data_IF_641108204701
#
_entry.id   IF_641108204701
#
_cell.length_a   1.000
_cell.length_b   1.000
_cell.length_c   1.000
_cell.angle_alpha   90.00
_cell.angle_beta   90.00
_cell.angle_gamma   90.00
#
_symmetry.space_group_name_H-M   'P 1'
#
loop_
_entity.id
_entity.type
_entity.pdbx_description
1 polymer ?
#
# COMPACT_ATOMS: atom_id res chain seq x y z
N UNK A 1 34.04 53.14 -28.25
CA UNK A 1 34.67 54.37 -27.09
C UNK A 1 34.64 54.70 -26.55
N UNK A 2 35.13 54.38 -25.50
CA UNK A 2 36.40 54.80 -23.98
C UNK A 2 35.82 55.49 -23.18
N UNK A 3 36.06 54.81 -22.14
CA UNK A 3 37.06 54.89 -20.84
C UNK A 3 36.53 55.21 -19.93
N UNK A 4 36.79 54.59 -18.85
CA UNK A 4 37.74 55.42 -17.90
C UNK A 4 37.30 55.57 -16.73
N UNK A 5 37.30 55.90 -15.14
CA UNK A 5 38.49 55.38 -14.17
C UNK A 5 38.16 55.59 -12.70
N UNK A 6 38.57 54.58 -12.08
CA UNK A 6 39.26 54.81 -10.67
C UNK A 6 38.71 55.65 -9.95
N UNK A 7 38.51 55.23 -8.49
CA UNK A 7 39.10 54.85 -7.53
C UNK A 7 38.69 55.79 -6.12
N UNK A 8 39.01 54.76 -4.95
CA UNK A 8 39.80 55.14 -3.41
C UNK A 8 38.75 55.09 -2.44
N UNK A 9 39.11 53.80 -1.37
CA UNK A 9 38.84 54.10 -0.34
C UNK A 9 38.62 54.44 0.65
N UNK A 10 38.00 54.04 1.46
CA UNK A 10 37.08 54.89 2.52
C UNK A 10 36.22 53.45 3.93
N UNK A 11 37.28 53.01 4.80
CA UNK A 11 36.47 51.56 4.83
C UNK A 11 35.35 51.67 6.10
N UNK A 12 34.89 51.31 6.38
CA UNK A 12 33.76 51.01 7.67
C UNK A 12 33.15 48.95 7.63
N UNK A 13 34.20 48.63 8.50
CA UNK A 13 34.17 47.23 9.09
C UNK A 13 32.37 47.47 9.70
N UNK A 14 31.46 46.53 9.24
CA UNK A 14 30.21 45.84 8.95
C UNK A 14 30.21 44.48 9.77
N UNK A 15 30.39 44.25 11.15
CA UNK A 15 30.08 42.96 11.79
C UNK A 15 28.63 42.51 11.25
N UNK A 16 28.60 41.69 9.92
CA UNK A 16 27.45 40.55 9.67
C UNK A 16 27.58 39.20 10.53
N UNK A 17 27.00 39.25 11.50
CA UNK A 17 26.47 38.02 12.13
C UNK A 17 26.00 37.25 10.98
N UNK A 18 26.71 35.85 10.78
CA UNK A 18 26.42 34.96 10.21
C UNK A 18 26.01 33.88 11.21
N UNK A 19 24.77 34.33 11.12
CA UNK A 19 23.65 33.07 11.67
C UNK A 19 24.06 32.02 10.86
N UNK A 20 23.76 30.54 11.10
CA UNK A 20 23.81 29.57 10.60
C UNK A 20 22.30 29.36 9.74
N UNK A 21 22.69 29.46 8.25
CA UNK A 21 21.77 29.05 7.57
C UNK A 21 21.07 27.76 7.68
N UNK A 22 20.77 27.63 8.55
CA UNK A 22 19.77 25.87 8.24
C UNK A 22 19.21 25.84 7.00
N UNK A 23 20.08 24.97 6.06
CA UNK A 23 19.49 24.37 4.81
C UNK A 23 18.74 23.24 5.43
N UNK A 24 17.70 23.21 5.34
CA UNK A 24 16.45 22.07 5.28
C UNK A 24 16.84 21.63 4.46
N UNK A 25 17.82 20.45 4.09
CA UNK A 25 18.01 19.58 3.47
C UNK A 25 16.73 18.45 2.98
N UNK A 26 15.44 18.51 2.75
CA UNK A 26 15.08 17.31 2.68
C UNK A 26 15.68 16.31 2.51
N UNK A 27 16.16 15.21 3.56
CA UNK A 27 16.36 14.18 3.35
C UNK A 27 15.32 13.36 2.70
N UNK A 28 15.82 12.99 1.79
CA UNK A 28 14.94 11.79 1.12
C UNK A 28 15.67 10.20 1.67
N UNK A 29 15.17 9.97 2.73
CA UNK A 29 15.03 8.95 3.36
C UNK A 29 15.25 7.84 2.93
N UNK A 30 16.61 7.43 2.31
CA UNK A 30 16.51 5.83 1.41
C UNK A 30 15.88 5.07 2.46
N UNK A 31 14.81 4.56 1.69
CA UNK A 31 14.43 3.89 1.80
C UNK A 31 14.67 2.20 1.30
N UNK A 32 15.36 1.92 2.47
CA UNK A 32 15.76 0.08 2.37
C UNK A 32 14.89 -0.57 1.63
N UNK A 33 14.74 -1.10 0.39
CA UNK A 33 14.33 -1.42 -0.47
C UNK A 33 14.35 -1.03 -2.19
N UNK A 34 14.19 0.17 -1.98
CA UNK A 34 13.96 0.80 -3.49
C UNK A 34 15.01 0.94 -4.08
N UNK A 35 16.20 0.04 -4.45
CA UNK A 35 17.07 0.93 -4.64
C UNK A 35 17.27 -0.16 -5.91
N UNK A 36 16.72 -1.01 -6.47
CA UNK A 36 16.34 -2.08 -7.49
C UNK A 36 15.38 -1.04 -8.56
N UNK A 37 14.45 -0.53 -7.67
CA UNK A 37 13.35 0.03 -9.06
C UNK A 37 13.47 1.03 -9.58
N UNK A 38 14.49 1.94 -7.64
CA UNK A 38 14.65 3.21 -8.34
C UNK A 38 15.97 2.84 -9.60
N UNK A 39 17.17 2.12 -9.03
CA UNK A 39 18.55 1.77 -10.44
C UNK A 39 17.24 1.31 -11.83
N UNK A 40 15.71 0.80 -12.06
CA UNK A 40 15.62 0.49 -13.01
C UNK A 40 14.88 1.58 -13.59
N UNK A 41 14.08 2.26 -13.37
CA UNK A 41 13.61 3.68 -13.24
C UNK A 41 14.91 4.23 -14.16
N UNK A 42 16.13 4.27 -13.54
CA UNK A 42 16.96 4.98 -13.88
C UNK A 42 17.42 4.69 -15.76
N UNK A 43 17.62 3.20 -15.53
CA UNK A 43 17.61 2.43 -16.86
C UNK A 43 16.61 3.01 -17.80
N UNK A 44 15.24 2.60 -17.73
CA UNK A 44 14.30 3.61 -18.48
C UNK A 44 14.48 4.83 -18.66
N UNK A 45 14.75 6.18 -17.92
CA UNK A 45 15.01 7.09 -18.20
C UNK A 45 16.39 7.06 -19.12
N UNK A 46 17.34 6.70 -19.15
CA UNK A 46 18.24 6.62 -20.34
C UNK A 46 17.80 5.92 -21.44
N UNK A 47 16.64 5.14 -21.95
CA UNK A 47 16.26 4.50 -22.59
C UNK A 47 15.64 5.47 -23.46
N UNK A 48 14.85 6.30 -23.05
CA UNK A 48 13.77 7.04 -23.46
C UNK A 48 14.51 8.33 -23.87
N UNK A 49 15.96 8.81 -22.96
CA UNK A 49 16.33 10.06 -23.57
C UNK A 49 17.52 9.27 -24.77
N UNK A 50 17.49 7.83 -25.37
CA UNK A 50 18.10 7.45 -26.48
C UNK A 50 19.92 7.66 -26.05
N UNK A 51 20.20 7.49 -24.70
CA UNK A 51 21.53 6.91 -23.79
C UNK A 51 21.45 5.42 -23.49
N UNK A 52 21.70 5.24 -24.75
CA UNK A 52 22.01 3.49 -24.77
C UNK A 52 22.77 3.07 -24.28
N UNK A 53 24.21 3.49 -24.10
CA UNK A 53 25.83 3.42 -23.75
C UNK A 53 25.19 3.56 -22.13
N UNK A 54 24.91 4.48 -21.23
CA UNK A 54 24.75 4.78 -19.91
C UNK A 54 23.40 3.66 -19.53
N UNK A 55 22.45 3.03 -20.16
CA UNK A 55 21.59 2.55 -19.74
C UNK A 55 22.24 1.21 -19.65
N UNK A 56 23.24 0.38 -20.72
CA UNK A 56 23.66 -0.93 -20.59
C UNK A 56 24.48 -0.35 -19.05
N UNK A 57 25.50 0.45 -19.02
CA UNK A 57 26.34 0.19 -17.12
C UNK A 57 25.13 0.60 -16.68
N UNK A 58 24.56 1.12 -16.42
CA UNK A 58 23.38 1.02 -15.33
C UNK A 58 22.42 0.02 -14.98
N UNK A 59 22.22 -1.29 -16.22
CA UNK A 59 21.57 -2.45 -16.03
C UNK A 59 22.21 -3.54 -15.65
N UNK A 60 24.36 -2.92 -15.86
CA UNK A 60 25.32 -4.33 -15.72
C UNK A 60 25.28 -4.08 -14.40
N UNK A 61 25.40 -2.47 -13.78
CA UNK A 61 25.78 -2.57 -12.27
C UNK A 61 24.14 -3.14 -11.18
N UNK A 62 23.27 -3.03 -11.87
CA UNK A 62 22.10 -3.58 -11.37
C UNK A 62 22.25 -5.22 -10.77
N UNK A 63 22.57 -5.54 -12.29
CA UNK A 63 22.72 -7.18 -11.98
C UNK A 63 23.61 -7.37 -11.31
N UNK A 64 24.66 -6.49 -11.14
CA UNK A 64 25.54 -7.34 -10.21
C UNK A 64 25.12 -7.35 -8.87
N UNK A 65 24.49 -6.41 -8.27
CA UNK A 65 23.50 -6.40 -7.09
C UNK A 65 22.21 -7.99 -6.71
N UNK A 66 21.79 -8.16 -8.07
CA UNK A 66 20.62 -8.55 -8.10
C UNK A 66 21.06 -9.58 -9.52
N UNK A 67 21.43 -10.58 -9.11
CA UNK A 67 22.23 -11.11 -10.82
C UNK A 67 20.74 -12.63 -11.36
N UNK A 68 19.89 -11.86 -10.57
CA UNK A 68 18.45 -13.57 -10.34
C UNK A 68 17.49 -12.49 -11.24
N UNK A 69 17.54 -11.30 -11.43
CA UNK A 69 16.57 -10.49 -11.48
C UNK A 69 16.83 -10.68 -13.38
N UNK A 70 15.29 -11.43 -13.89
CA UNK A 70 15.02 -12.20 -15.37
C UNK A 70 14.76 -10.46 -16.02
N UNK A 71 13.92 -9.32 -15.89
CA UNK A 71 13.10 -8.39 -16.49
C UNK A 71 15.28 -7.54 -16.55
N UNK A 72 15.51 -7.42 -15.60
CA UNK A 72 17.11 -6.71 -16.47
C UNK A 72 17.96 -7.58 -17.27
N UNK A 73 18.00 -9.06 -17.00
CA UNK A 73 18.77 -9.77 -17.95
C UNK A 73 17.91 -9.37 -19.44
N UNK A 74 16.76 -9.42 -19.74
CA UNK A 74 16.14 -9.03 -20.70
C UNK A 74 16.45 -7.63 -21.05
N UNK A 75 16.71 -6.50 -20.93
CA UNK A 75 16.52 -5.65 -21.10
C UNK A 75 17.67 -5.16 -21.01
N UNK A 76 19.28 -5.88 -20.31
CA UNK A 76 20.74 -5.89 -20.76
C UNK A 76 20.70 -6.85 -22.32
N UNK A 77 19.60 -7.42 -22.92
CA UNK A 77 19.71 -8.04 -24.28
C UNK A 77 19.29 -7.20 -24.92
N UNK A 78 18.52 -6.57 -24.92
CA UNK A 78 17.91 -5.99 -26.03
C UNK A 78 18.85 -4.48 -26.07
N UNK A 79 19.71 -3.91 -25.12
CA UNK A 79 20.61 -3.01 -25.15
C UNK A 79 21.41 -3.73 -25.70
N UNK A 80 21.91 -4.64 -25.70
CA UNK A 80 23.30 -4.98 -26.82
C UNK A 80 22.89 -5.23 -28.36
N UNK A 81 21.53 -6.15 -28.00
CA UNK A 81 21.25 -5.90 -29.70
C UNK A 81 21.24 -5.10 -30.25
N UNK A 82 20.59 -3.70 -29.57
CA UNK A 82 20.66 -2.45 -30.19
C UNK A 82 21.93 -1.63 -30.60
N UNK A 83 23.01 -2.17 -30.71
CA UNK A 83 24.11 -1.85 -31.10
C UNK A 83 24.55 -2.52 -32.36
N UNK A 84 24.12 -3.65 -32.80
CA UNK A 84 23.78 -4.43 -34.20
C UNK A 84 22.67 -4.08 -35.19
N UNK A 85 21.58 -3.80 -34.64
CA UNK A 85 20.15 -3.93 -35.08
C UNK A 85 19.12 -3.58 -35.03
N UNK A 86 18.05 -2.40 -35.40
CA UNK A 86 16.67 -1.86 -34.94
C UNK A 86 16.29 -3.11 -34.33
N UNK A 87 15.77 -2.67 -32.88
CA UNK A 87 15.15 -3.51 -32.66
C UNK A 87 13.30 -3.41 -32.90
N UNK A 88 12.78 -4.60 -33.13
CA UNK A 88 11.27 -4.80 -33.30
C UNK A 88 10.32 -4.51 -32.53
N UNK A 89 10.69 -4.84 -31.13
CA UNK A 89 9.81 -4.89 -29.70
C UNK A 89 11.02 -5.40 -29.04
N UNK A 90 10.21 -5.06 -27.79
CA UNK A 90 10.95 -5.30 -26.37
C UNK A 90 10.94 -6.58 -26.05
N UNK A 91 12.31 -7.67 -25.65
CA UNK A 91 12.27 -8.77 -25.44
C UNK A 91 12.40 -9.13 -27.04
N UNK A 92 13.37 -8.63 -27.79
CA UNK A 92 13.85 -9.19 -29.07
C UNK A 92 14.23 -10.18 -29.15
N UNK A 93 14.04 -11.82 -28.04
CA UNK A 93 14.54 -13.05 -28.36
C UNK A 93 13.59 -13.63 -29.34
N UNK A 94 14.36 -14.50 -30.37
CA UNK A 94 13.67 -15.37 -31.29
C UNK A 94 13.56 -16.78 -30.62
N UNK A 95 14.29 -17.47 -29.88
CA UNK A 95 14.00 -18.67 -29.32
C UNK A 95 13.64 -18.53 -27.64
N UNK A 96 13.11 -17.54 -27.00
CA UNK A 96 12.18 -17.68 -26.05
C UNK A 96 10.83 -18.32 -26.24
N UNK A 97 10.50 -18.63 -24.88
CA UNK A 97 8.98 -18.90 -25.22
C UNK A 97 8.35 -17.79 -24.57
N UNK A 98 7.05 -17.72 -25.82
CA UNK A 98 5.89 -15.90 -26.04
C UNK A 98 5.88 -15.76 -24.86
N UNK A 99 5.22 -17.00 -23.66
CA UNK A 99 4.43 -16.43 -22.82
C UNK A 99 5.87 -16.38 -21.60
N UNK A 100 6.79 -16.31 -21.34
CA UNK A 100 7.73 -16.11 -20.45
C UNK A 100 8.00 -14.88 -21.13
N UNK A 101 8.00 -14.00 -22.05
CA UNK A 101 8.62 -12.65 -22.62
C UNK A 101 7.26 -11.97 -22.51
N UNK A 102 6.13 -12.72 -22.95
CA UNK A 102 5.18 -11.00 -22.31
C UNK A 102 4.95 -11.53 -20.84
N UNK A 103 5.30 -12.35 -19.80
CA UNK A 103 5.09 -12.35 -18.56
C UNK A 103 6.46 -10.83 -18.04
N UNK A 104 7.70 -11.09 -18.42
CA UNK A 104 8.75 -9.90 -18.38
C UNK A 104 7.78 -8.82 -18.74
N UNK A 105 7.56 -8.47 -20.29
CA UNK A 105 6.99 -7.34 -20.66
C UNK A 105 6.07 -6.65 -19.60
N UNK A 106 4.77 -7.41 -19.07
CA UNK A 106 3.81 -7.21 -17.84
C UNK A 106 4.39 -6.17 -16.97
N UNK A 107 5.77 -7.09 -15.96
CA UNK A 107 6.37 -6.72 -15.50
C UNK A 107 7.10 -5.68 -15.47
N UNK A 108 7.72 -5.11 -16.92
CA UNK A 108 8.30 -3.75 -17.32
C UNK A 108 7.24 -2.69 -17.36
N UNK A 109 6.54 -2.68 -18.24
CA UNK A 109 4.64 -2.18 -17.84
C UNK A 109 4.51 -1.84 -16.61
N UNK A 110 4.55 -2.47 -15.48
CA UNK A 110 3.81 -2.34 -14.41
C UNK A 110 4.81 -1.22 -13.94
N UNK A 111 5.87 -1.39 -13.99
CA UNK A 111 7.69 -0.86 -13.17
C UNK A 111 7.18 0.31 -13.45
N UNK A 112 7.26 0.54 -15.15
CA UNK A 112 7.51 2.14 -15.58
C UNK A 112 6.13 2.57 -15.33
N UNK A 113 4.76 2.60 -15.76
CA UNK A 113 3.80 2.84 -14.96
C UNK A 113 3.87 3.50 -13.59
N UNK A 114 4.71 2.90 -12.90
CA UNK A 114 4.66 3.28 -11.31
C UNK A 114 5.70 3.97 -11.47
N UNK A 115 6.65 4.31 -12.10
CA UNK A 115 7.63 5.17 -11.91
C UNK A 115 7.59 6.23 -12.72
N UNK A 116 6.60 6.36 -13.41
CA UNK A 116 6.22 7.23 -14.40
C UNK A 116 4.71 8.20 -13.64
N UNK A 117 4.07 7.50 -12.83
CA UNK A 117 2.57 7.82 -12.10
C UNK A 117 2.73 7.75 -10.89
N UNK A 118 3.68 8.49 -10.07
CA UNK A 118 3.79 8.61 -8.73
C UNK A 118 2.29 9.18 -8.28
N UNK A 119 1.87 8.67 -7.05
CA UNK A 119 0.85 9.49 -6.45
C UNK A 119 1.30 10.69 -6.62
N UNK A 120 0.57 11.99 -6.48
CA UNK A 120 0.68 13.67 -5.58
C UNK A 120 1.12 12.97 -4.03
N UNK A 121 2.01 14.27 -3.81
CA UNK A 121 2.75 14.20 -2.14
C UNK A 121 1.65 14.90 -1.18
N UNK A 122 0.66 15.62 -1.99
CA UNK A 122 -0.49 15.75 -0.92
C UNK A 122 -2.16 14.88 -1.34
N UNK A 123 -1.99 13.76 -1.77
CA UNK A 123 -3.14 12.79 -2.05
C UNK A 123 -2.50 11.87 -0.86
N UNK A 124 -3.40 11.02 -0.42
CA UNK A 124 -3.43 9.90 0.89
C UNK A 124 -4.59 8.63 0.11
N UNK A 125 -4.62 8.04 0.47
CA UNK A 125 -5.44 6.27 0.14
C UNK A 125 -7.14 6.88 0.70
N UNK A 126 -8.01 7.05 -0.28
CA UNK A 126 -9.39 7.50 0.32
C UNK A 126 -9.54 6.26 1.59
N UNK A 127 -9.04 5.21 1.66
CA UNK A 127 -9.23 4.21 2.45
C UNK A 127 -9.03 4.07 3.99
N UNK A 128 -8.00 4.99 3.80
CA UNK A 128 -7.17 5.03 5.42
C UNK A 128 -8.08 6.59 6.39
N UNK A 129 -9.20 6.64 6.79
CA UNK A 129 -10.08 7.42 7.35
C UNK A 129 -9.39 7.94 8.63
N UNK A 130 -9.00 6.92 9.66
CA UNK A 130 -8.71 6.65 10.86
C UNK A 130 -7.82 5.79 11.07
N UNK A 131 -6.80 6.05 11.58
CA UNK A 131 -5.71 4.96 12.43
C UNK A 131 -6.00 4.89 13.97
N UNK A 132 -6.08 3.73 15.13
CA UNK A 132 -6.20 4.06 16.51
C UNK A 132 -5.03 3.86 16.50
N UNK A 133 -3.94 5.05 17.74
CA UNK A 133 -3.08 5.32 18.08
C UNK A 133 -1.85 3.98 17.96
N UNK A 134 -2.22 3.02 18.59
CA UNK A 134 -1.17 1.77 18.56
C UNK A 134 -1.17 1.26 16.97
N UNK A 135 -1.89 1.60 15.93
CA UNK A 135 -1.41 1.03 14.65
C UNK A 135 -0.35 1.99 14.21
N UNK A 136 0.64 1.73 14.49
CA UNK A 136 1.97 2.83 13.67
C UNK A 136 1.78 2.74 11.98
N UNK A 137 1.60 1.72 11.50
CA UNK A 137 1.91 1.35 10.14
C UNK A 137 0.50 1.13 9.32
N UNK A 138 0.01 1.80 8.26
CA UNK A 138 -0.89 0.72 7.28
C UNK A 138 -0.50 0.10 5.78
N UNK A 139 -0.88 -0.58 5.50
CA UNK A 139 -0.59 -1.47 3.87
C UNK A 139 -1.56 -1.54 3.14
N UNK A 140 -1.41 -0.50 2.34
CA UNK A 140 -2.32 -0.39 0.89
C UNK A 140 -1.45 -0.81 -0.20
N UNK A 141 -2.55 -1.96 -0.98
CA UNK A 141 -2.04 -2.90 -1.92
C UNK A 141 -3.72 -1.96 -3.32
N UNK A 142 -2.58 -2.05 -4.46
CA UNK A 142 -2.97 -1.88 -5.66
C UNK A 142 -2.50 -3.00 -6.33
N UNK A 143 -3.62 -3.90 -6.98
CA UNK A 143 -3.38 -4.79 -8.03
C UNK A 143 -3.25 -4.72 -8.94
N UNK A 144 -3.97 -3.50 -9.73
CA UNK A 144 -3.83 -2.62 -10.91
C UNK A 144 -2.54 -2.21 -11.15
N UNK A 145 -1.70 -1.57 -10.33
CA UNK A 145 -0.67 -1.18 -10.63
C UNK A 145 0.37 -1.81 -9.82
N UNK A 146 0.00 -2.77 -9.63
CA UNK A 146 1.47 -4.22 -8.84
C UNK A 146 2.02 -3.48 -7.89
N UNK A 147 1.22 -2.44 -7.20
CA UNK A 147 1.78 -1.64 -5.92
C UNK A 147 1.71 -2.38 -4.33
N UNK A 148 2.26 -2.07 -3.20
CA UNK A 148 2.34 -2.01 -2.32
C UNK A 148 2.38 -0.98 -1.73
N UNK A 149 2.08 -0.14 -0.77
CA UNK A 149 2.26 1.33 -0.49
C UNK A 149 2.33 1.10 1.32
N UNK A 150 3.15 1.96 1.99
CA UNK A 150 3.41 1.89 3.02
C UNK A 150 2.70 3.28 3.96
N UNK A 151 2.21 3.31 4.87
CA UNK A 151 1.68 5.01 5.46
C UNK A 151 1.65 4.88 7.01
N UNK A 152 2.78 5.73 7.37
CA UNK A 152 2.77 5.78 9.07
C UNK A 152 1.69 7.02 9.18
N UNK A 153 1.30 6.24 10.47
CA UNK A 153 0.35 6.88 11.48
C UNK A 153 0.49 7.82 12.17
N UNK A 154 0.70 9.30 11.70
CA UNK A 154 1.06 10.83 11.65
C UNK A 154 0.13 11.24 12.70
N UNK A 155 -0.39 11.24 13.83
CA UNK A 155 -1.51 11.64 14.88
C UNK A 155 -2.39 11.42 14.08
N UNK A 156 -2.78 10.31 13.26
CA UNK A 156 -4.31 10.56 12.65
C UNK A 156 -4.25 10.75 11.56
N UNK A 157 -3.09 11.11 10.74
CA UNK A 157 -3.15 11.58 9.44
C UNK A 157 -1.99 10.52 8.70
N UNK A 158 -2.29 9.60 7.84
CA UNK A 158 -1.64 8.60 6.91
C UNK A 158 -0.20 9.56 6.37
N UNK A 159 0.44 9.33 6.80
CA UNK A 159 2.28 10.04 6.28
C UNK A 159 2.83 8.87 4.88
N UNK A 160 2.91 9.00 3.99
CA UNK A 160 3.25 8.08 2.64
C UNK A 160 4.96 7.65 3.50
N UNK A 161 5.45 5.81 3.71
CA UNK A 161 6.50 6.01 4.10
C UNK A 161 7.81 5.34 2.86
N UNK A 162 6.69 4.44 1.96
CA UNK A 162 7.62 3.55 0.90
C UNK A 162 6.80 2.89 0.07
N UNK A 163 7.11 2.41 -0.96
CA UNK A 163 6.11 1.79 -1.95
C UNK A 163 7.06 0.42 -3.01
N UNK A 164 6.60 -0.50 -2.66
CA UNK A 164 7.30 -1.90 -3.57
C UNK A 164 6.29 -2.35 -4.46
N UNK A 165 6.99 -2.60 -5.58
CA UNK A 165 6.79 -3.63 -6.39
C UNK A 165 6.11 -5.19 -5.72
N UNK A 166 4.37 -5.78 -6.38
CA UNK A 166 4.49 -6.85 -6.01
C UNK A 166 3.47 -7.70 -7.30
N UNK A 167 3.36 -8.75 -7.06
CA UNK A 167 2.85 -10.19 -8.04
C UNK A 167 1.50 -10.28 -6.80
N UNK A 168 0.28 -10.58 -7.40
CA UNK A 168 -0.88 -10.29 -6.94
C UNK A 168 -1.39 -11.87 -8.14
N UNK A 169 -2.79 -12.21 -7.67
CA UNK A 169 -3.63 -13.29 -8.02
C UNK A 169 -3.24 -13.19 -9.22
N UNK A 170 -3.04 -14.77 -10.12
CA UNK A 170 -3.03 -14.57 -11.86
C UNK A 170 -4.21 -14.47 -12.40
N UNK A 171 -5.60 -14.60 -11.89
CA UNK A 171 -6.97 -13.94 -12.04
C UNK A 171 -7.47 -12.75 -11.62
N UNK A 172 -6.69 -11.82 -11.13
CA UNK A 172 -6.71 -10.21 -10.64
C UNK A 172 -7.19 -10.27 -9.17
N UNK A 173 -7.73 -9.14 -8.97
CA UNK A 173 -8.44 -9.24 -7.51
C UNK A 173 -10.04 -9.95 -7.63
N UNK A 174 -10.68 -9.16 -6.36
CA UNK A 174 -12.11 -10.09 -5.89
C UNK A 174 -12.10 -11.10 -5.69
N UNK A 175 -11.38 -11.77 -4.92
CA UNK A 175 -11.41 -13.54 -4.46
C UNK A 175 -12.96 -13.65 -3.89
N UNK A 176 -13.56 -14.60 -4.50
CA UNK A 176 -14.82 -14.98 -4.05
C UNK A 176 -14.82 -16.58 -3.72
N UNK A 177 -14.27 -17.11 -4.03
CA UNK A 177 -13.87 -18.98 -3.64
C UNK A 177 -12.30 -19.35 -3.39
N UNK A 178 -12.56 -20.57 -2.72
CA UNK A 178 -10.78 -21.11 -2.47
C UNK A 178 -10.86 -21.32 -3.70
N UNK A 179 -9.27 -21.36 -4.38
CA UNK A 179 -8.62 -22.11 -5.23
C UNK A 179 -8.74 -21.33 -7.16
N UNK A 180 -9.70 -19.99 -6.68
CA UNK A 180 -10.22 -19.25 -7.29
C UNK A 180 -8.97 -18.36 -8.09
N UNK A 181 -7.71 -18.51 -7.60
CA UNK A 181 -6.31 -17.99 -8.03
C UNK A 181 -6.71 -16.25 -7.80
N UNK A 182 -7.41 -15.34 -7.28
CA UNK A 182 -7.85 -14.04 -6.96
C UNK A 182 -7.02 -13.61 -5.46
N UNK A 183 -6.36 -12.36 -5.66
CA UNK A 183 -6.13 -12.17 -4.89
C UNK A 183 -7.91 -10.81 -4.21
N UNK A 184 -7.57 -11.22 -2.51
CA UNK A 184 -9.22 -11.23 -1.97
C UNK A 184 -8.93 -8.87 -2.13
N UNK A 185 -10.40 -8.39 -2.34
CA UNK A 185 -10.52 -7.23 -2.02
C UNK A 185 -11.19 -6.63 -0.80
N UNK A 186 -10.48 -5.97 0.00
CA UNK A 186 -11.31 -5.71 1.66
C UNK A 186 -10.18 -4.74 2.00
N UNK A 187 -10.68 -4.65 3.41
CA UNK A 187 -9.91 -4.54 4.89
C UNK A 187 -9.74 -5.53 5.54
N UNK A 188 -8.31 -5.62 5.72
CA UNK A 188 -7.61 -6.80 6.23
C UNK A 188 -6.44 -6.31 7.58
N UNK A 189 -5.71 -7.41 8.65
CA UNK A 189 -4.52 -6.92 9.25
C UNK A 189 -3.68 -8.40 9.19
N UNK A 190 -2.96 -7.72 9.70
CA UNK A 190 -1.49 -9.31 9.96
C UNK A 190 -1.74 -9.69 10.79
N UNK A 191 -2.24 -11.49 10.70
CA UNK A 191 -2.09 -12.22 12.02
C UNK A 191 -0.94 -13.01 12.49
N UNK A 192 -0.04 -12.92 11.76
CA UNK A 192 0.66 -14.10 11.87
C UNK A 192 2.21 -13.60 11.41
N UNK A 193 3.59 -13.73 11.73
CA UNK A 193 4.57 -13.84 11.58
C UNK A 193 4.97 -15.09 11.24
N UNK A 194 5.44 -15.89 10.37
CA UNK A 194 6.00 -17.12 9.49
C UNK A 194 7.50 -16.61 9.50
N UNK A 195 8.43 -17.38 10.23
CA UNK A 195 9.96 -17.39 9.87
C UNK A 195 10.13 -18.64 8.98
N UNK A 196 11.10 -17.93 7.75
CA UNK A 196 11.79 -18.63 7.04
C UNK A 196 11.75 -20.17 7.68
N UNK A 197 12.63 -20.05 8.46
CA UNK A 197 12.68 -21.79 9.21
C UNK A 197 11.66 -22.84 8.99
N UNK A 198 10.40 -22.38 8.85
CA UNK A 198 9.37 -22.92 9.44
C UNK A 198 8.05 -23.36 7.71
N UNK A 199 9.11 -22.14 6.58
CA UNK A 199 8.40 -22.33 5.38
C UNK A 199 9.16 -23.00 4.53
N UNK A 200 8.95 -23.85 3.52
CA UNK A 200 9.22 -23.66 1.85
C UNK A 200 9.78 -22.98 1.41
N UNK A 201 10.90 -22.91 0.71
CA UNK A 201 11.52 -22.12 -0.21
C UNK A 201 10.69 -21.15 -1.18
N UNK A 202 9.73 -21.97 -1.58
CA UNK A 202 8.55 -21.20 -2.31
C UNK A 202 8.27 -19.73 -1.52
N UNK A 203 8.46 -19.40 -0.82
CA UNK A 203 7.81 -18.43 0.20
C UNK A 203 8.95 -17.50 0.85
N UNK A 204 9.95 -17.68 0.12
CA UNK A 204 11.27 -16.89 0.12
C UNK A 204 11.59 -16.57 1.50
N UNK A 205 11.98 -15.75 2.12
CA UNK A 205 12.57 -14.62 2.99
C UNK A 205 11.66 -14.94 4.43
N UNK A 206 10.23 -15.41 4.57
CA UNK A 206 9.07 -15.61 5.39
C UNK A 206 7.51 -14.90 4.71
N UNK A 207 6.99 -15.32 5.66
CA UNK A 207 5.22 -14.24 5.25
C UNK A 207 4.59 -13.94 6.68
N UNK A 208 3.21 -13.34 5.84
CA UNK A 208 2.87 -12.46 7.09
C UNK A 208 1.10 -12.90 7.04
N UNK A 209 1.22 -14.32 7.08
CA UNK A 209 -1.04 -14.03 7.15
C UNK A 209 -1.32 -12.88 7.46
N UNK A 210 -2.79 -12.90 6.36
CA UNK A 210 -3.77 -11.74 6.36
C UNK A 210 -5.01 -12.39 7.05
N UNK A 211 -6.01 -11.35 7.82
CA UNK A 211 -7.30 -11.99 8.68
C UNK A 211 -8.15 -12.45 7.21
N UNK A 212 -8.09 -12.91 6.04
CA UNK A 212 -8.88 -13.37 4.84
C UNK A 212 -9.57 -14.57 5.52
N UNK A 213 -11.13 -14.84 5.36
CA UNK A 213 -11.79 -14.44 4.61
C UNK A 213 -12.20 -13.22 6.74
N UNK A 214 -12.53 -12.15 6.03
CA UNK A 214 -13.28 -11.48 7.41
C UNK A 214 -14.32 -11.63 7.59
N UNK A 215 -14.90 -10.89 8.55
CA UNK A 215 -16.77 -11.10 8.74
C UNK A 215 -17.58 -10.93 7.75
N UNK A 216 -16.55 -9.80 7.09
CA UNK A 216 -17.63 -9.12 6.02
C UNK A 216 -17.99 -10.02 4.61
N UNK A 217 -16.60 -10.82 4.44
CA UNK A 217 -16.26 -11.58 3.24
C UNK A 217 -17.18 -12.88 3.76
N UNK A 218 -16.81 -13.20 4.85
CA UNK A 218 -17.89 -14.50 5.23
C UNK A 218 -19.67 -14.12 5.38
N UNK A 219 -19.80 -12.95 5.21
CA UNK A 219 -21.05 -12.55 5.44
C UNK A 219 -21.39 -12.65 3.79
N UNK A 220 -20.71 -12.05 2.99
CA UNK A 220 -21.08 -12.67 1.22
C UNK A 220 -21.10 -13.65 0.86
N UNK A 221 -20.89 -14.75 1.43
CA UNK A 221 -20.63 -16.21 1.65
C UNK A 221 -18.76 -16.29 0.38
N UNK A 222 -18.30 -15.70 0.46
CA UNK A 222 -16.60 -15.65 0.33
C UNK A 222 -16.16 -16.64 1.20
N UNK A 223 -15.21 -17.66 0.69
CA UNK A 223 -14.65 -18.86 1.51
C UNK A 223 -13.46 -18.54 1.13
N UNK A 224 -12.48 -19.73 1.63
CA UNK A 224 -10.87 -19.88 1.52
C UNK A 224 -10.16 -19.48 2.18
N UNK A 225 -8.83 -19.51 2.26
CA UNK A 225 -8.04 -19.24 3.19
C UNK A 225 -5.94 -19.28 2.60
N UNK A 226 -5.02 -18.66 3.44
CA UNK A 226 -3.97 -18.80 3.55
C UNK A 226 -3.68 -17.59 1.97
N UNK A 227 -4.13 -16.15 2.12
CA UNK A 227 -3.76 -15.43 1.83
C UNK A 227 -2.57 -14.54 2.88
N UNK A 228 -1.70 -14.50 2.11
CA UNK A 228 0.09 -14.06 2.70
C UNK A 228 0.75 -12.92 2.06
N UNK A 229 1.65 -12.14 2.50
CA UNK A 229 2.63 -11.14 2.38
C UNK A 229 3.69 -12.25 2.77
N UNK A 230 4.21 -12.28 1.41
CA UNK A 230 5.47 -13.52 1.19
C UNK A 230 6.47 -13.34 0.28
N UNK A 231 7.26 -13.52 -0.02
CA UNK A 231 8.71 -13.69 -0.35
C UNK A 231 8.89 -14.15 -1.73
N UNK A 232 9.61 -14.21 -2.24
CA UNK A 232 9.76 -15.18 -3.88
C UNK A 232 11.11 -15.86 -3.39
N UNK A 233 11.09 -17.49 -4.01
CA UNK A 233 12.15 -18.34 -4.16
C UNK A 233 13.23 -17.96 -4.00
N UNK A 234 14.40 -18.33 -3.62
CA UNK A 234 15.89 -18.09 -3.60
C UNK A 234 16.47 -17.53 -4.74
N UNK A 235 16.09 -18.28 -5.75
CA UNK A 235 16.34 -18.21 -7.23
C UNK A 235 15.94 -17.27 -8.01
N UNK A 236 14.66 -16.35 -7.59
CA UNK A 236 14.15 -15.75 -8.03
C UNK A 236 14.09 -14.41 -7.01
N UNK A 237 14.33 -13.60 -8.03
CA UNK A 237 14.29 -11.67 -7.44
C UNK A 237 12.87 -11.43 -7.65
N UNK A 238 12.05 -11.34 -8.25
CA UNK A 238 10.64 -11.06 -8.45
C UNK A 238 9.73 -11.90 -9.33
N UNK A 239 8.72 -11.50 -9.81
CA UNK A 239 7.90 -12.59 -10.41
C UNK A 239 6.97 -11.74 -11.35
N UNK A 240 6.34 -12.01 -12.24
CA UNK A 240 5.18 -11.20 -13.08
C UNK A 240 3.65 -10.90 -12.12
N UNK A 241 3.34 -9.09 -12.60
CA UNK A 241 2.31 -9.18 -11.76
C UNK A 241 1.41 -9.98 -10.97
N UNK A 242 0.89 -10.78 -12.66
CA UNK A 242 0.04 -11.70 -12.32
C UNK A 242 0.44 -13.44 -12.11
N UNK A 243 1.34 -13.53 -11.01
CA UNK A 243 1.68 -15.26 -11.28
C UNK A 243 1.58 -15.49 -9.59
N UNK A 244 0.62 -15.03 -9.05
CA UNK A 244 0.34 -15.52 -7.30
C UNK A 244 -1.05 -16.79 -7.45
N UNK A 245 -1.19 -17.45 -6.86
CA UNK A 245 -2.33 -18.15 -6.21
C UNK A 245 -3.19 -17.13 -5.25
N UNK A 246 -2.71 -16.38 -5.55
CA UNK A 246 -4.28 -15.19 -4.37
C UNK A 246 -3.28 -14.71 -3.18
N UNK A 247 -1.52 -14.86 -3.15
CA UNK A 247 -1.01 -13.91 -2.37
C UNK A 247 -0.60 -12.39 -3.24
N UNK A 248 -0.21 -11.76 -1.91
CA UNK A 248 0.70 -10.63 -2.39
C UNK A 248 2.20 -10.92 -2.15
N UNK A 249 2.78 -10.79 -3.18
CA UNK A 249 4.57 -11.09 -3.24
C UNK A 249 5.14 -10.37 -3.68
N UNK A 250 6.47 -10.37 -2.75
CA UNK A 250 7.25 -8.73 -2.66
C UNK A 250 8.44 -9.28 -3.17
N UNK A 251 9.57 -8.80 -3.42
CA UNK A 251 10.65 -9.86 -3.58
C UNK A 251 11.50 -9.81 -2.21
N UNK A 252 12.31 -10.72 -1.99
CA UNK A 252 12.79 -11.32 -0.39
C UNK A 252 13.10 -9.56 0.40
N UNK A 253 13.87 -8.89 -0.34
CA UNK A 253 14.56 -7.68 0.28
C UNK A 253 13.40 -6.79 0.71
N UNK A 254 12.10 -6.95 -0.19
CA UNK A 254 11.13 -5.39 0.02
C UNK A 254 10.03 -6.37 1.23
N UNK A 255 10.25 -7.58 1.14
CA UNK A 255 9.37 -8.00 2.48
C UNK A 255 10.38 -8.11 3.45
N UNK A 256 11.57 -8.33 3.71
CA UNK A 256 12.43 -8.05 4.69
C UNK A 256 12.33 -6.73 4.98
N UNK A 257 12.42 -6.07 4.08
CA UNK A 257 12.27 -4.12 4.79
C UNK A 257 10.59 -4.15 5.27
N UNK A 258 9.64 -4.09 4.61
CA UNK A 258 8.21 -4.76 5.36
C UNK A 258 8.03 -5.08 6.21
N UNK A 259 8.74 -5.51 6.63
CA UNK A 259 8.50 -6.41 8.20
C UNK A 259 8.79 -5.96 9.33
N UNK A 260 9.58 -4.88 8.96
CA UNK A 260 9.73 -3.89 10.26
C UNK A 260 8.69 -3.00 10.71
N UNK A 261 7.82 -2.40 9.41
CA UNK A 261 6.46 -2.10 9.56
C UNK A 261 5.14 -2.69 9.71
N UNK A 262 5.42 -3.86 10.11
CA UNK A 262 3.82 -5.13 10.49
C UNK A 262 4.07 -5.20 11.72
N UNK A 263 2.81 -4.88 12.58
CA UNK A 263 1.92 -5.55 14.23
C UNK A 263 1.44 -6.58 13.93
N UNK A 264 1.90 -7.63 14.33
CA UNK A 264 1.10 -8.63 14.17
C UNK A 264 -0.72 -8.48 15.65
N UNK A 265 -1.23 -8.42 14.52
CA UNK A 265 -2.66 -8.14 15.16
C UNK A 265 -3.50 -6.53 14.93
N UNK A 266 -2.30 -6.20 14.64
CA UNK A 266 -2.54 -4.24 14.47
C UNK A 266 -2.52 -3.86 13.08
N UNK A 267 -1.45 -4.00 12.30
CA UNK A 267 -1.26 -3.41 11.29
C UNK A 267 -2.52 -3.79 10.10
N UNK A 268 -2.97 -2.77 9.49
CA UNK A 268 -4.15 -3.23 8.95
C UNK A 268 -3.47 -3.24 7.01
N UNK A 269 -4.25 -4.11 6.72
CA UNK A 269 -3.98 -4.52 4.95
C UNK A 269 -5.03 -3.98 4.14
N UNK A 270 -4.91 -3.10 3.39
CA UNK A 270 -6.24 -2.76 2.57
C UNK A 270 -5.73 -3.07 1.44
N UNK A 271 -6.54 -3.97 0.92
CA UNK A 271 -6.22 -4.52 -0.79
C UNK A 271 -7.83 -4.09 -1.62
N UNK A 272 -7.15 -2.98 -2.72
CA UNK A 272 -8.09 -2.69 -3.28
C UNK A 272 -7.60 -2.95 -4.82
N UNK A 273 -8.69 -2.86 -5.98
CA UNK A 273 -8.34 -3.57 -7.35
C UNK A 273 -7.42 -2.04 -7.86
N UNK A 274 -7.86 -0.98 -7.71
CA UNK A 274 -7.19 0.56 -8.24
C UNK A 274 -7.70 1.31 -6.76
N UNK A 275 -6.46 2.48 -6.57
CA UNK A 275 -6.56 2.91 -5.17
C UNK A 275 -7.38 4.32 -5.32
N UNK A 276 -8.27 4.55 -4.67
CA UNK A 276 -8.87 6.09 -4.74
C UNK A 276 -8.33 6.87 -3.77
N UNK A 277 -7.34 8.22 -4.83
CA UNK A 277 -6.77 9.17 -3.96
C UNK A 277 -7.78 10.56 -3.89
N UNK A 278 -7.80 10.65 -2.04
CA UNK A 278 -7.85 12.11 -2.12
C UNK A 278 -7.35 13.50 -1.58
N UNK A 279 -7.25 14.50 -2.05
CA UNK A 279 -6.66 15.53 -1.75
C UNK A 279 -6.89 15.09 0.24
N UNK A 280 -5.41 16.15 1.21
CA UNK A 280 -5.41 16.04 2.48
C UNK A 280 -6.89 16.39 2.85
N UNK A 281 -7.15 17.96 2.38
CA UNK A 281 -8.32 18.24 2.43
C UNK A 281 -10.10 17.85 2.59
N UNK A 282 -10.04 16.89 1.35
CA UNK A 282 -11.09 16.28 1.25
C UNK A 282 -11.06 15.27 2.09
N UNK A 283 -9.94 14.37 2.54
CA UNK A 283 -9.80 13.27 3.37
C UNK A 283 -10.32 14.03 4.56
N UNK A 284 -9.85 15.34 4.97
CA UNK A 284 -9.99 15.54 6.01
C UNK A 284 -11.81 15.66 6.64
N UNK A 285 -12.00 16.15 5.42
CA UNK A 285 -13.26 16.78 5.61
C UNK A 285 -14.54 15.08 5.65
N UNK A 286 -13.92 14.48 5.37
CA UNK A 286 -14.81 12.86 4.75
C UNK A 286 -14.31 12.15 6.31
N UNK A 287 -13.16 12.47 6.71
CA UNK A 287 -12.60 11.83 8.32
C UNK A 287 -13.80 12.32 9.39
N UNK A 288 -14.16 13.75 8.96
CA UNK A 288 -14.68 14.06 10.10
C UNK A 288 -16.38 14.12 10.04
N UNK A 289 -17.06 14.18 8.81
CA UNK A 289 -18.24 13.95 8.86
C UNK A 289 -18.47 12.14 9.04
N UNK A 290 -17.44 11.29 8.95
CA UNK A 290 -17.67 9.39 9.41
C UNK A 290 -17.45 10.10 11.40
N UNK A 291 -16.58 10.67 11.69
CA UNK A 291 -16.31 10.64 13.24
C UNK A 291 -18.00 11.38 13.94
N UNK A 292 -18.24 12.41 13.05
CA UNK A 292 -19.58 12.85 14.09
C UNK A 292 -20.56 11.73 13.57
N UNK A 293 -20.76 11.39 12.15
CA UNK A 293 -22.10 10.05 12.54
C UNK A 293 -21.64 9.34 13.71
N UNK A 294 -20.95 8.38 14.19
CA UNK A 294 -20.18 7.92 15.34
C UNK A 294 -20.33 8.43 16.66
N UNK A 295 -20.29 9.61 16.59
CA UNK A 295 -20.41 10.58 18.12
C UNK A 295 -22.03 11.00 18.46
N UNK A 296 -22.71 10.88 16.79
CA UNK A 296 -23.96 10.99 17.67
C UNK A 296 -24.75 10.03 17.40
N UNK A 297 -24.16 8.50 17.05
CA UNK A 297 -24.73 7.20 17.15
C UNK A 297 -23.95 6.86 18.66
N UNK A 298 -22.97 7.34 19.57
CA UNK A 298 -22.54 6.97 20.39
C UNK A 298 -23.80 8.32 21.70
N UNK A 299 -24.11 9.36 21.41
CA UNK A 299 -25.07 10.29 22.02
C UNK A 299 -26.42 9.46 22.25
N UNK A 300 -26.76 9.23 21.50
CA UNK A 300 -28.11 8.68 21.09
C UNK A 300 -28.35 7.53 21.49
N UNK A 301 -27.24 7.16 21.83
CA UNK A 301 -27.61 5.50 22.87
C UNK A 301 -27.00 5.80 24.37
N UNK A 302 -26.44 7.05 24.61
CA UNK A 302 -25.99 7.46 26.32
C UNK A 302 -27.14 8.18 26.42
N UNK A 303 -28.47 8.98 25.68
CA UNK A 303 -29.41 9.49 25.76
C UNK A 303 -30.71 8.40 26.57
N UNK A 304 -30.27 7.12 26.26
CA UNK A 304 -31.44 5.98 26.33
C UNK A 304 -32.92 6.31 25.73
N UNK A 305 -33.04 7.19 24.61
CA UNK A 305 -33.78 6.74 23.51
C UNK A 305 -33.72 6.03 22.55
N UNK A 306 -33.99 4.86 23.01
CA UNK A 306 -34.09 3.56 22.39
C UNK A 306 -34.35 3.39 20.61
N UNK A 307 -35.27 4.74 20.57
CA UNK A 307 -36.05 4.78 18.95
C UNK A 307 -35.13 5.24 18.39
N UNK A 308 -34.33 6.65 18.70
CA UNK A 308 -33.26 7.61 18.01
C UNK A 308 -32.20 6.56 18.31
N UNK A 309 -31.36 5.48 18.67
CA UNK A 309 -30.18 4.48 18.92
C UNK A 309 -30.69 3.88 17.98
N UNK A 310 -31.71 3.23 17.88
CA UNK A 310 -32.42 2.24 16.92
C UNK A 310 -32.04 2.81 15.54
N UNK A 311 -32.44 3.95 15.22
CA UNK A 311 -32.43 4.67 14.10
C UNK A 311 -30.95 4.06 13.47
N UNK A 312 -29.77 4.42 13.86
CA UNK A 312 -28.84 4.09 13.47
C UNK A 312 -28.53 2.78 13.34
N UNK A 313 -29.54 1.66 12.66
CA UNK A 313 -29.44 0.46 12.34
C UNK A 313 -30.27 0.28 11.51
N UNK A 314 -29.20 -0.08 10.06
CA UNK A 314 -30.23 -0.83 9.00
C UNK A 314 -31.00 -1.89 9.19
N UNK A 315 -32.24 -2.01 8.77
CA UNK A 315 -33.27 -2.90 8.76
C UNK A 315 -32.87 -4.71 8.49
N UNK A 316 -31.64 -4.65 7.50
CA UNK A 316 -31.00 -5.81 7.30
C UNK A 316 -29.21 -6.07 8.46
N UNK A 317 -29.45 -5.48 9.67
CA UNK A 317 -28.93 -5.65 10.22
C UNK A 317 -28.38 -6.68 10.73
N UNK A 318 -27.60 -7.44 11.20
CA UNK A 318 -27.13 -8.64 11.57
C UNK A 318 -25.83 -8.62 12.71
N UNK A 319 -26.24 -9.31 13.65
CA UNK A 319 -25.22 -9.90 14.51
C UNK A 319 -24.78 -11.42 14.71
N UNK A 320 -24.12 -11.90 16.24
CA UNK A 320 -23.82 -12.76 15.83
C UNK A 320 -25.21 -13.67 16.70
N UNK A 321 -25.87 -12.95 16.98
CA UNK A 321 -26.90 -13.01 17.72
C UNK A 321 -28.01 -13.24 17.22
N UNK A 322 -28.46 -12.80 16.10
CA UNK A 322 -29.55 -13.11 15.29
C UNK A 322 -29.50 -11.34 14.14
N UNK A 323 -31.12 -11.07 13.68
CA UNK A 323 -31.04 -9.31 12.71
C UNK A 323 -31.79 -8.70 13.64
N UNK A 324 -32.34 -7.55 13.43
CA UNK A 324 -32.74 -6.37 13.73
C UNK A 324 -33.46 -6.57 14.85
N UNK A 325 -34.39 -7.26 14.30
CA UNK A 325 -35.42 -7.20 15.24
C UNK A 325 -35.62 -7.93 16.53
N UNK A 326 -34.51 -9.11 16.68
CA UNK A 326 -34.00 -9.57 17.64
C UNK A 326 -33.47 -8.81 18.67
N UNK A 327 -32.55 -7.96 17.61
CA UNK A 327 -31.57 -6.60 18.68
C UNK A 327 -32.57 -5.41 19.04
N UNK A 328 -33.58 -5.45 18.29
CA UNK A 328 -34.14 -4.04 18.86
C UNK A 328 -35.02 -4.39 20.02
N UNK A 329 -35.74 -5.49 19.83
CA UNK A 329 -35.78 -6.30 21.40
C UNK A 329 -34.97 -6.55 22.57
N UNK A 330 -34.45 -6.47 22.30
CA UNK A 330 -32.86 -6.86 23.42
C UNK A 330 -32.89 -5.30 23.86
N UNK A 331 -32.43 -4.94 22.78
CA UNK A 331 -31.72 -2.90 23.63
C UNK A 331 -33.04 -2.05 24.06
N UNK A 332 -34.59 -2.51 23.64
CA UNK A 332 -35.35 -1.66 24.52
C UNK A 332 -35.71 -2.44 25.87
N UNK A 333 -35.23 -3.42 26.15
CA UNK A 333 -35.13 -4.28 27.26
C UNK A 333 -34.18 -3.79 28.23
N UNK A 334 -33.19 -3.85 27.71
CA UNK A 334 -31.69 -3.31 28.70
C UNK A 334 -32.03 -1.75 28.60
N UNK A 335 -32.02 -0.64 27.60
CA UNK A 335 -32.04 0.47 28.01
C UNK A 335 -33.21 0.73 29.13
N UNK A 336 -34.13 0.11 29.01
CA UNK A 336 -35.65 0.62 29.62
C UNK A 336 -34.90 -0.49 31.35
N UNK A 337 -34.50 -1.08 31.57
CA UNK A 337 -33.77 -1.19 32.64
C UNK A 337 -32.45 -0.55 33.34
N UNK A 338 -31.92 0.28 32.90
CA UNK A 338 -30.76 1.49 33.19
C UNK A 338 -31.22 2.70 33.54
N UNK A 339 -30.78 3.54 34.58
CA UNK A 339 -31.16 4.47 34.93
C UNK A 339 -30.21 5.72 34.56
N UNK A 340 -28.96 5.28 33.60
CA UNK A 340 -28.05 5.82 33.32
C UNK A 340 -27.24 4.91 32.14
N UNK A 341 -26.70 5.39 30.80
CA UNK A 341 -25.54 5.01 30.09
C UNK A 341 -24.85 5.77 29.80
N UNK A 342 -23.65 5.43 29.84
CA UNK A 342 -22.22 5.94 29.56
C UNK A 342 -21.65 4.93 28.63
N UNK A 343 -20.96 5.88 27.60
CA UNK A 343 -20.18 5.16 26.37
C UNK A 343 -19.02 5.87 26.42
N UNK A 344 -17.56 4.82 26.40
CA UNK A 344 -16.57 5.33 26.23
C UNK A 344 -16.30 4.60 24.75
N UNK A 345 -15.51 5.23 23.76
CA UNK A 345 -14.81 4.79 22.46
C UNK A 345 -13.87 4.64 22.60
N UNK A 346 -12.70 3.24 23.02
CA UNK A 346 -11.32 3.33 22.99
C UNK A 346 -10.68 2.84 21.57
N UNK A 347 -9.69 3.08 21.30
CA UNK A 347 -9.07 2.09 19.90
C UNK A 347 -9.69 2.13 19.00
N UNK A 348 -10.27 3.38 18.47
CA UNK A 348 -11.28 3.65 17.47
C UNK A 348 -10.08 3.88 16.19
N UNK A 349 -10.70 2.42 15.43
CA UNK A 349 -10.07 2.88 13.72
C UNK A 349 -11.79 3.26 12.37
N UNK A 350 -11.45 3.97 11.27
CA UNK A 350 -11.91 3.90 10.41
C UNK A 350 -11.67 3.72 9.41
N UNK A 351 -12.02 2.54 8.87
CA UNK A 351 -11.49 2.59 6.88
C UNK A 351 -12.76 2.41 5.96
N UNK A 352 -12.37 2.95 5.01
CA UNK A 352 -13.03 2.56 3.71
C UNK A 352 -12.92 1.44 3.22
N UNK A 353 -14.11 0.17 3.20
CA UNK A 353 -13.46 -0.66 2.37
C UNK A 353 -13.80 -0.29 0.66
N UNK A 354 -12.56 -0.94 0.08
CA UNK A 354 -12.43 -0.76 -1.32
C UNK A 354 -13.02 -1.60 -1.84
N UNK A 355 -14.05 -1.10 -2.80
CA UNK A 355 -14.91 -1.95 -3.67
C UNK A 355 -16.22 -1.30 -4.22
N UNK A 356 -16.84 -2.31 -4.59
CA UNK A 356 -18.51 -1.31 -5.46
C UNK A 356 -19.42 -1.29 -4.51
N UNK A 357 -19.02 -1.13 -3.25
CA UNK A 357 -19.92 -0.89 -2.10
C UNK A 357 -19.68 0.37 -1.12
N UNK A 358 -20.53 1.24 -0.73
CA UNK A 358 -19.96 2.41 -0.22
C UNK A 358 -19.48 2.03 1.50
N UNK A 359 -18.91 1.01 2.09
CA UNK A 359 -18.73 0.53 3.39
C UNK A 359 -17.75 0.79 4.09
N UNK A 360 -18.11 1.15 5.26
CA UNK A 360 -16.86 1.61 6.24
C UNK A 360 -16.90 0.63 7.29
N UNK A 361 -15.65 0.17 7.79
CA UNK A 361 -15.48 -0.72 8.17
C UNK A 361 -14.88 0.28 9.78
N UNK A 362 -15.61 -0.04 10.66
CA UNK A 362 -15.47 0.58 12.13
C UNK A 362 -14.92 -0.61 13.48
N UNK A 363 -13.97 -0.13 14.05
CA UNK A 363 -13.64 -0.86 14.95
C UNK A 363 -13.51 -0.32 16.14
N UNK A 364 -13.48 -0.53 17.12
CA UNK A 364 -13.43 0.00 18.75
C UNK A 364 -13.41 -0.75 19.84
N UNK A 365 -12.49 -0.18 20.78
CA UNK A 365 -13.16 -1.01 22.35
C UNK A 365 -13.80 -0.14 23.09
N UNK A 366 -15.24 -0.66 23.29
CA UNK A 366 -16.21 -0.06 24.37
C UNK A 366 -16.43 -0.49 25.61
N UNK A 367 -16.51 0.76 26.70
CA UNK A 367 -16.62 0.18 28.62
C UNK A 367 -17.35 1.04 28.86
#
# INVERSE_FOLDING_TARGET
>A
MHQLLRALLGGLALLLACGPLTVFGAETSRVPGGDADAALGAVFKDIEQSRLGSALEKVDALLVGYPNFRLAHLIRGDLLLARTRPLVSFGNSQDAPADKLADLREEAIARLKAYRNRPPSNYVPRYLLQMEPEQKYAIVVDTQRSRLYIYQNDNGRPRFVADYYITHGKLGAEKAREGDKRTPVGVYHVTANLPRQKLSDFYGSGAFPISYPNEWDRQQGRDGHGIWLHGTPSDTYSRPPRASDGCVVLTNRDLDALSSYLQIGLTPVIISNTIEWLSVDDWASERRSLNNQIEDWRKDWESRDVDRYLAHYSKNFRNSEGGYEQWARQKRLVTASKNWVKVDLGKLSVFRSPGKQDLIVVTFEQD
#
